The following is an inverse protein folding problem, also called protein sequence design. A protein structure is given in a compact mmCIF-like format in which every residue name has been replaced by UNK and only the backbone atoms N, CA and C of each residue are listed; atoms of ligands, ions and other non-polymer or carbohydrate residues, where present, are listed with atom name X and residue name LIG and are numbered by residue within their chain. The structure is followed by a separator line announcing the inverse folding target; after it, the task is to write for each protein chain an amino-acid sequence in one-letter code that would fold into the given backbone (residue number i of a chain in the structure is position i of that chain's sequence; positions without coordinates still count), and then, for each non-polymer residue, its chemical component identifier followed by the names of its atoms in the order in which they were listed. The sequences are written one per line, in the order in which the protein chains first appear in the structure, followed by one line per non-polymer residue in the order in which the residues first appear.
data_IF_244131053076
#
_entry.id   IF_244131053076
#
_cell.length_a   1.000
_cell.length_b   1.000
_cell.length_c   1.000
_cell.angle_alpha   90.00
_cell.angle_beta   90.00
_cell.angle_gamma   90.00
#
_symmetry.space_group_name_H-M   'P 1'
#
loop_
_entity.id
_entity.type
_entity.pdbx_description
1 polymer ?
#
# COMPACT_ATOMS: atom_id res chain seq x y z
N UNK A 1 25.06 -43.03 5.25
CA UNK A 1 23.69 -43.68 4.47
C UNK A 1 23.55 -44.22 3.30
N UNK A 2 23.80 -45.55 2.76
CA UNK A 2 23.62 -46.43 1.89
C UNK A 2 23.55 -45.45 0.59
N UNK A 3 24.23 -45.81 -0.26
CA UNK A 3 24.36 -45.47 -1.89
C UNK A 3 24.31 -46.24 -2.91
N UNK A 4 24.09 -47.27 -2.63
CA UNK A 4 23.95 -48.40 -3.41
C UNK A 4 22.67 -49.23 -2.91
N UNK A 5 22.11 -49.37 -4.18
CA UNK A 5 20.79 -50.47 -4.00
C UNK A 5 20.64 -51.19 -5.77
N UNK A 6 20.88 -52.49 -5.04
CA UNK A 6 20.94 -53.60 -6.06
C UNK A 6 19.63 -54.26 -6.73
N UNK A 7 19.44 -53.81 -7.66
CA UNK A 7 18.19 -54.86 -8.60
C UNK A 7 18.81 -55.49 -9.42
N UNK A 8 18.18 -56.50 -9.03
CA UNK A 8 18.61 -58.11 -9.25
C UNK A 8 19.68 -58.35 -10.53
N UNK A 9 20.40 -57.40 -11.52
CA UNK A 9 21.54 -57.99 -11.91
C UNK A 9 22.23 -56.53 -12.55
N UNK A 10 22.02 -55.47 -12.59
CA UNK A 10 22.47 -54.32 -12.52
C UNK A 10 22.79 -53.76 -11.12
N UNK A 11 24.10 -52.85 -11.13
CA UNK A 11 24.81 -52.26 -10.02
C UNK A 11 24.30 -50.57 -10.66
N UNK A 12 23.32 -50.46 -10.20
CA UNK A 12 23.33 -48.65 -10.31
C UNK A 12 24.62 -47.31 -9.33
N UNK A 13 24.71 -47.17 -9.92
CA UNK A 13 25.47 -46.06 -9.06
C UNK A 13 25.00 -44.96 -8.97
N UNK A 14 23.72 -44.26 -7.94
CA UNK A 14 23.18 -42.97 -7.88
C UNK A 14 23.84 -42.12 -7.28
N UNK A 15 25.59 -41.98 -7.04
CA UNK A 15 26.54 -41.14 -6.54
C UNK A 15 26.06 -39.98 -8.01
N UNK A 16 26.33 -40.44 -9.08
CA UNK A 16 26.74 -39.71 -10.05
C UNK A 16 25.46 -38.92 -10.89
N UNK A 17 24.00 -39.47 -10.26
CA UNK A 17 22.56 -39.03 -10.45
C UNK A 17 22.55 -37.92 -9.25
N UNK A 18 23.05 -38.78 -8.09
CA UNK A 18 23.28 -37.54 -6.84
C UNK A 18 24.17 -36.27 -7.17
N UNK A 19 25.61 -36.25 -7.76
CA UNK A 19 26.18 -34.94 -7.79
C UNK A 19 25.53 -34.62 -8.88
N UNK A 20 24.27 -35.02 -9.98
CA UNK A 20 23.72 -34.14 -11.09
C UNK A 20 22.64 -33.44 -10.84
N UNK A 21 21.98 -33.66 -10.10
CA UNK A 21 20.82 -33.06 -9.06
C UNK A 21 21.24 -31.65 -8.08
N UNK A 22 21.82 -31.86 -7.16
CA UNK A 22 22.18 -30.66 -6.26
C UNK A 22 22.77 -28.92 -7.19
N UNK A 23 23.62 -29.93 -8.21
CA UNK A 23 24.25 -28.18 -9.29
C UNK A 23 22.99 -27.23 -9.97
N UNK A 24 21.84 -28.14 -10.27
CA UNK A 24 20.94 -27.69 -11.03
C UNK A 24 19.90 -26.82 -10.20
N UNK A 25 19.37 -27.56 -8.54
CA UNK A 25 18.73 -27.32 -7.62
C UNK A 25 19.42 -25.68 -7.09
N UNK A 26 21.19 -26.09 -6.96
CA UNK A 26 21.36 -24.88 -5.88
C UNK A 26 21.68 -23.60 -6.67
N UNK A 27 21.72 -23.78 -8.45
CA UNK A 27 21.78 -22.43 -9.32
C UNK A 27 19.94 -22.14 -9.34
N UNK A 28 19.52 -22.98 -8.96
CA UNK A 28 17.97 -22.14 -9.05
C UNK A 28 17.62 -21.87 -8.16
N UNK A 29 17.94 -22.13 -6.66
CA UNK A 29 18.01 -21.73 -5.38
C UNK A 29 19.17 -19.97 -5.52
N UNK A 30 19.88 -20.19 -5.78
CA UNK A 30 21.10 -18.79 -6.11
C UNK A 30 20.63 -18.02 -7.39
N UNK A 31 19.98 -17.89 -8.12
CA UNK A 31 19.13 -17.21 -8.42
C UNK A 31 18.08 -16.41 -7.80
N UNK A 32 17.19 -17.51 -7.23
CA UNK A 32 16.01 -16.85 -6.48
C UNK A 32 16.61 -16.03 -5.12
N UNK A 33 17.75 -16.49 -4.63
CA UNK A 33 18.49 -15.24 -3.91
C UNK A 33 18.71 -14.38 -4.08
N UNK A 34 18.95 -14.60 -5.40
CA UNK A 34 18.96 -12.99 -6.36
C UNK A 34 18.44 -12.10 -6.62
N UNK A 35 17.11 -12.68 -6.98
CA UNK A 35 15.72 -12.15 -7.69
C UNK A 35 15.25 -11.42 -6.39
N UNK A 36 14.87 -12.37 -5.23
CA UNK A 36 13.98 -11.76 -4.46
C UNK A 36 14.27 -10.83 -3.16
N UNK A 37 15.55 -10.70 -2.89
CA UNK A 37 15.61 -8.60 -2.39
C UNK A 37 15.20 -7.79 -3.64
N UNK A 38 15.50 -7.86 -4.96
CA UNK A 38 14.97 -6.70 -5.90
C UNK A 38 13.84 -6.58 -6.01
N UNK A 39 13.40 -7.99 -5.54
CA UNK A 39 11.21 -7.94 -5.88
C UNK A 39 10.62 -7.32 -5.03
N UNK A 40 11.28 -7.49 -3.59
CA UNK A 40 10.71 -6.91 -1.92
C UNK A 40 10.95 -5.75 -2.19
N UNK A 41 12.85 -5.24 -2.53
CA UNK A 41 12.69 -4.00 -2.51
C UNK A 41 11.43 -2.86 -3.97
N UNK A 42 11.45 -3.48 -4.80
CA UNK A 42 10.68 -2.55 -5.59
C UNK A 42 8.78 -2.91 -5.04
N UNK A 43 8.42 -4.21 -5.09
CA UNK A 43 7.26 -4.10 -4.08
C UNK A 43 7.04 -3.05 -2.84
N UNK A 44 8.08 -2.99 -2.15
CA UNK A 44 8.03 -2.29 -0.70
C UNK A 44 8.01 -0.56 -1.32
N UNK A 45 9.01 0.05 -2.65
CA UNK A 45 9.25 0.54 -2.91
C UNK A 45 7.31 1.53 -3.33
N UNK A 46 7.02 1.13 -4.30
CA UNK A 46 5.54 1.01 -4.53
C UNK A 46 4.62 1.17 -3.52
N UNK A 47 4.96 0.07 -2.63
CA UNK A 47 3.85 0.17 -1.75
C UNK A 47 3.91 1.74 -0.81
N UNK A 48 5.40 2.15 -0.57
CA UNK A 48 5.95 3.14 0.11
C UNK A 48 4.93 4.45 -0.68
N UNK A 49 5.45 4.77 -1.96
CA UNK A 49 4.43 5.40 -2.74
C UNK A 49 2.99 5.79 -2.52
N UNK A 50 2.56 4.27 -2.74
CA UNK A 50 1.12 4.78 -2.64
C UNK A 50 0.91 4.97 -1.23
N UNK A 51 1.07 4.92 -0.21
CA UNK A 51 1.13 4.84 0.90
C UNK A 51 1.36 6.19 1.33
N UNK A 52 2.61 6.99 1.02
CA UNK A 52 3.34 8.52 1.11
C UNK A 52 2.13 9.00 0.19
N UNK A 53 1.74 9.22 -0.76
CA UNK A 53 0.23 9.44 -1.22
C UNK A 53 -0.85 9.80 -0.96
N UNK A 54 -1.35 8.49 -0.20
CA UNK A 54 -2.96 8.44 0.44
C UNK A 54 -2.41 9.45 1.65
N UNK A 55 -1.35 9.18 2.27
CA UNK A 55 -1.48 10.13 3.09
C UNK A 55 -1.56 11.77 3.62
N UNK A 56 -0.61 11.96 2.02
CA UNK A 56 -0.61 13.18 1.62
C UNK A 56 -2.24 13.96 1.49
N UNK A 57 -3.01 13.28 1.14
CA UNK A 57 -4.12 13.61 0.99
C UNK A 57 -5.46 13.52 1.95
N UNK A 58 -5.08 12.46 2.74
CA UNK A 58 -5.94 12.47 4.42
C UNK A 58 -4.88 13.68 5.15
N UNK A 59 -4.40 14.35 4.97
CA UNK A 59 -3.63 14.92 5.92
C UNK A 59 -4.65 16.18 5.66
N UNK A 60 -4.81 16.66 5.17
CA UNK A 60 -5.38 18.43 4.40
C UNK A 60 -5.99 18.42 5.47
N UNK A 61 -6.61 19.76 6.04
CA UNK A 61 -7.80 20.55 6.51
C UNK A 61 -8.57 21.02 5.83
N UNK A 62 -9.69 20.66 5.30
CA UNK A 62 -10.50 21.18 4.93
C UNK A 62 -11.11 22.54 5.18
N UNK A 63 -10.67 23.16 4.37
CA UNK A 63 -10.92 24.94 4.45
C UNK A 63 -12.37 25.16 3.82
N UNK A 64 -12.52 24.43 2.66
CA UNK A 64 -14.00 24.65 1.39
C UNK A 64 -14.60 23.56 0.84
N UNK A 65 -16.14 23.99 0.86
CA UNK A 65 -16.54 22.55 0.84
C UNK A 65 -16.12 21.61 -0.85
N UNK A 66 -15.29 21.75 -1.59
CA UNK A 66 -14.26 21.27 -2.67
C UNK A 66 -13.19 19.96 -1.76
N UNK A 67 -12.50 21.01 -0.93
CA UNK A 67 -11.30 20.46 -0.23
C UNK A 67 -12.06 19.12 0.38
N UNK A 68 -13.47 19.19 1.01
CA UNK A 68 -13.85 18.59 1.63
C UNK A 68 -14.54 17.20 1.40
N UNK A 69 -15.33 17.49 -0.37
CA UNK A 69 -15.44 16.34 -1.03
C UNK A 69 -14.31 15.67 -1.27
N UNK A 70 -13.61 16.05 -1.83
CA UNK A 70 -11.75 15.62 -2.18
C UNK A 70 -11.06 14.49 -1.10
N UNK A 71 -11.59 15.33 0.35
CA UNK A 71 -11.02 14.02 1.37
C UNK A 71 -11.98 13.30 1.31
N UNK A 72 -13.10 13.19 1.47
CA UNK A 72 -14.36 12.15 1.64
C UNK A 72 -14.26 11.23 0.64
N UNK A 73 -13.63 11.67 -0.89
CA UNK A 73 -13.46 10.12 -2.05
C UNK A 73 -11.76 10.16 -1.73
N UNK A 74 -10.65 10.80 -1.57
CA UNK A 74 -9.60 10.35 -0.40
C UNK A 74 -9.82 9.29 0.63
N UNK A 75 -10.91 9.37 1.57
CA UNK A 75 -11.04 8.83 2.22
C UNK A 75 -11.90 7.24 1.72
N UNK A 76 -12.68 7.29 0.44
CA UNK A 76 -13.32 6.33 0.48
C UNK A 76 -12.35 5.14 -0.64
N UNK A 77 -11.35 5.85 -1.17
CA UNK A 77 -9.98 5.32 -2.23
C UNK A 77 -9.58 4.74 -1.15
N UNK A 78 -8.48 5.51 0.06
CA UNK A 78 -8.07 4.81 1.11
C UNK A 78 -8.63 3.68 1.71
N UNK A 79 -9.87 3.33 2.30
CA UNK A 79 -10.65 2.25 3.00
C UNK A 79 -10.94 0.98 1.74
N UNK A 80 -10.99 1.27 0.34
CA UNK A 80 -10.74 0.28 -0.75
C UNK A 80 -9.91 0.06 -0.59
N UNK A 81 -8.58 0.59 -0.53
CA UNK A 81 -7.20 -0.21 -1.16
C UNK A 81 -6.47 -0.60 0.69
N UNK A 82 -7.12 -0.17 1.85
CA UNK A 82 -6.39 -0.55 3.18
C UNK A 82 -6.10 -2.27 3.28
N UNK A 83 -7.12 -2.84 3.12
CA UNK A 83 -6.81 -4.40 2.80
C UNK A 83 -5.60 -4.93 1.92
N UNK A 84 -5.88 -4.58 0.87
CA UNK A 84 -4.82 -4.47 -0.39
C UNK A 84 -2.93 -4.23 0.19
N UNK A 85 -3.16 -2.74 1.02
CA UNK A 85 -1.68 -2.41 1.12
C UNK A 85 -1.43 -3.83 2.44
N UNK A 86 -2.30 -3.73 3.60
CA UNK A 86 -2.35 -5.13 4.21
C UNK A 86 -1.74 -6.17 3.98
N UNK A 87 -1.75 -6.95 2.38
CA UNK A 87 -1.69 -7.89 2.65
C UNK A 87 -0.38 -7.76 1.77
N UNK A 88 -0.33 -6.55 0.98
CA UNK A 88 0.97 -5.65 0.62
C UNK A 88 2.31 -6.18 1.20
N UNK A 89 2.08 -5.40 2.10
CA UNK A 89 2.97 -5.91 3.62
C UNK A 89 3.54 -6.73 3.55
N UNK A 90 2.60 -7.38 4.25
CA UNK A 90 2.54 -8.99 4.77
C UNK A 90 3.68 -9.64 4.05
N UNK A 91 3.67 -9.87 2.25
CA UNK A 91 4.27 -9.80 1.93
C UNK A 91 5.71 -9.70 1.62
N UNK A 92 5.82 -8.52 1.63
CA UNK A 92 7.10 -7.63 1.80
C UNK A 92 8.01 -8.04 3.17
N UNK A 93 6.95 -8.57 4.08
CA UNK A 93 7.51 -8.91 5.23
C UNK A 93 8.24 -10.86 5.43
N UNK A 94 6.96 -11.17 4.50
CA UNK A 94 7.37 -12.64 4.17
C UNK A 94 8.73 -12.66 3.54
N UNK A 95 9.20 -11.95 2.43
CA UNK A 95 10.08 -12.30 1.22
C UNK A 95 11.65 -11.52 2.42
N UNK A 96 11.03 -10.44 3.12
CA UNK A 96 12.31 -9.85 4.07
C UNK A 96 12.85 -11.36 5.31
N UNK A 97 11.85 -11.97 5.44
CA UNK A 97 12.27 -13.30 6.67
C UNK A 97 12.75 -14.26 5.67
N UNK A 98 12.30 -14.43 4.26
CA UNK A 98 12.82 -15.35 3.39
C UNK A 98 14.91 -14.98 2.83
N UNK A 99 14.84 -14.03 2.75
CA UNK A 99 15.85 -13.23 2.46
C UNK A 99 16.64 -13.65 3.73
N UNK A 100 16.51 -13.23 5.11
CA UNK A 100 17.38 -13.69 6.36
C UNK A 100 17.33 -14.89 6.57
N UNK A 101 16.76 -15.79 5.99
CA UNK A 101 17.02 -17.20 6.20
C UNK A 101 17.63 -17.84 5.24
N UNK A 102 17.95 -16.65 4.29
CA UNK A 102 18.96 -17.61 3.75
C UNK A 102 20.14 -16.68 3.14
N UNK A 103 20.47 -15.16 3.53
CA UNK A 103 21.49 -15.12 3.57
C UNK A 103 21.75 -14.29 5.02
N UNK A 104 23.05 -14.45 5.80
CA UNK A 104 23.12 -14.09 7.19
C UNK A 104 23.23 -12.60 7.32
N UNK A 105 22.75 -11.77 6.23
CA UNK A 105 22.73 -10.18 6.48
C UNK A 105 21.85 -9.67 5.38
N UNK A 106 20.66 -9.16 6.22
CA UNK A 106 19.58 -8.04 5.37
C UNK A 106 20.50 -6.92 5.64
N UNK A 107 20.01 -6.30 4.58
CA UNK A 107 21.04 -4.78 4.78
C UNK A 107 20.18 -4.11 5.34
N UNK A 108 20.49 -3.12 6.49
CA UNK A 108 19.87 -2.22 7.67
C UNK A 108 18.88 -1.26 6.73
N UNK A 109 18.89 -0.90 5.63
CA UNK A 109 18.61 -0.08 4.84
C UNK A 109 17.37 -0.34 4.33
N UNK A 110 17.12 -1.64 3.95
CA UNK A 110 16.22 -2.41 3.60
C UNK A 110 14.87 -2.68 4.57
N UNK A 111 15.75 -3.61 5.60
CA UNK A 111 14.72 -3.42 7.59
C UNK A 111 14.01 -2.41 7.40
N UNK A 112 15.16 -1.15 7.18
CA UNK A 112 14.64 0.28 8.02
C UNK A 112 13.16 0.41 6.91
N UNK A 113 13.12 0.56 5.44
CA UNK A 113 12.11 0.68 4.57
C UNK A 113 11.31 -0.03 4.85
N UNK A 114 11.17 -1.01 5.42
CA UNK A 114 10.07 -2.18 5.45
C UNK A 114 9.49 -1.82 6.81
N UNK A 115 9.98 -1.09 7.64
CA UNK A 115 9.90 -0.47 8.96
C UNK A 115 8.95 0.68 9.00
N UNK A 116 9.43 1.32 7.80
CA UNK A 116 8.87 2.66 7.20
C UNK A 116 7.03 2.85 6.69
N UNK A 117 7.35 1.27 6.13
CA UNK A 117 5.79 1.25 5.41
C UNK A 117 4.97 0.71 6.45
N UNK A 118 5.62 -0.17 7.41
CA UNK A 118 4.80 -0.59 8.20
C UNK A 118 4.08 0.63 9.07
N UNK A 119 4.72 1.76 9.29
CA UNK A 119 4.60 2.93 10.11
C UNK A 119 3.81 4.14 9.31
N UNK A 120 3.66 3.97 8.09
CA UNK A 120 2.87 4.76 7.07
C UNK A 120 1.54 4.14 7.17
N UNK A 121 1.58 2.89 7.37
CA UNK A 121 0.19 1.63 6.97
C UNK A 121 -0.51 2.21 8.44
N UNK A 122 0.27 1.96 9.26
CA UNK A 122 -0.46 2.18 11.17
C UNK A 122 -1.32 4.01 10.48
N UNK A 123 -0.63 4.61 9.88
CA UNK A 123 -0.80 6.05 10.11
C UNK A 123 -1.91 6.21 9.47
N UNK A 124 -2.27 5.53 8.06
CA UNK A 124 -3.23 5.49 7.78
C UNK A 124 -4.36 5.21 8.37
N UNK A 125 -4.47 3.96 8.46
CA UNK A 125 -5.52 3.45 8.93
C UNK A 125 -5.97 4.30 10.86
N UNK A 126 -4.86 5.31 11.43
CA UNK A 126 -5.49 6.09 12.38
C UNK A 126 -6.02 7.34 11.57
N UNK A 127 -5.83 7.41 10.77
CA UNK A 127 -6.45 8.98 9.92
C UNK A 127 -7.24 8.69 9.27
N UNK A 128 -7.82 7.40 8.65
CA UNK A 128 -9.06 7.21 8.55
C UNK A 128 -10.15 6.93 9.13
N UNK A 129 -9.96 6.38 10.47
CA UNK A 129 -10.72 6.28 11.34
C UNK A 129 -11.21 8.01 12.23
N UNK A 130 -10.11 8.83 11.96
CA UNK A 130 -10.08 10.47 12.84
C UNK A 130 -11.00 10.56 11.66
N UNK A 131 -11.02 10.98 10.61
CA UNK A 131 -11.42 11.59 9.31
C UNK A 131 -12.41 10.85 9.45
N UNK A 132 -13.40 9.83 9.66
CA UNK A 132 -14.28 9.34 9.80
C UNK A 132 -15.13 9.74 11.10
N UNK A 133 -14.69 9.88 12.17
CA UNK A 133 -15.19 10.60 13.35
C UNK A 133 -15.40 12.02 13.04
N UNK A 134 -14.59 12.52 12.44
CA UNK A 134 -14.68 14.20 11.64
C UNK A 134 -15.60 14.67 10.57
N UNK A 135 -15.94 13.42 9.89
CA UNK A 135 -16.84 13.73 8.87
C UNK A 135 -18.09 14.38 8.89
N UNK A 136 -18.74 13.78 10.06
CA UNK A 136 -20.38 13.64 10.26
C UNK A 136 -20.67 15.51 10.79
N UNK A 137 -19.64 15.90 11.44
CA UNK A 137 -19.57 17.42 12.04
C UNK A 137 -19.24 18.03 11.24
N UNK A 138 -18.27 18.03 10.10
CA UNK A 138 -18.15 19.01 9.12
C UNK A 138 -18.94 19.10 7.96
N UNK A 139 -19.64 17.67 7.45
CA UNK A 139 -20.81 17.78 6.93
C UNK A 139 -21.88 18.58 7.57
N UNK A 140 -22.04 18.66 8.76
CA UNK A 140 -23.16 19.44 9.53
C UNK A 140 -22.81 20.91 9.15
N UNK A 141 -21.44 21.31 9.22
CA UNK A 141 -21.14 22.49 9.49
C UNK A 141 -20.70 23.20 7.83
N UNK A 142 -20.60 22.46 6.80
CA UNK A 142 -20.78 22.78 5.72
C UNK A 142 -22.18 22.79 4.78
N UNK A 143 -22.67 22.04 5.16
CA UNK A 143 -24.20 21.93 4.88
C UNK A 143 -25.16 23.24 5.62
N UNK A 144 -24.95 23.77 6.86
CA UNK A 144 -25.21 24.80 7.69
C UNK A 144 -24.41 26.33 6.83
N UNK A 145 -23.66 26.46 5.80
CA UNK A 145 -22.95 27.58 5.35
C UNK A 145 -23.78 27.60 4.23
N UNK A 146 -23.82 26.17 3.38
CA UNK A 146 -24.70 25.90 1.88
C UNK A 146 -25.94 26.50 2.37
N UNK A 147 -26.66 26.03 3.30
CA UNK A 147 -28.11 26.29 3.84
C UNK A 147 -28.48 28.18 3.96
N UNK A 148 -27.04 28.86 3.92
CA UNK A 148 -27.16 30.52 4.42
C UNK A 148 -26.81 31.39 2.84
N UNK A 149 -25.87 30.18 2.37
CA UNK A 149 -25.21 31.28 1.32
C UNK A 149 -25.86 30.63 0.05
N UNK A 150 -26.46 29.68 -0.25
CA UNK A 150 -27.05 29.65 -1.91
C UNK A 150 -28.72 30.34 -1.58
N UNK A 151 -29.38 30.70 -0.82
CA UNK A 151 -30.36 31.36 -0.75
C UNK A 151 -29.91 32.87 -1.16
N UNK A 152 -29.06 33.43 -0.90
CA UNK A 152 -28.03 34.87 -0.83
C UNK A 152 -27.44 34.77 -2.25
N UNK A 153 -27.09 34.46 -2.68
CA UNK A 153 -27.09 33.93 -4.13
C UNK A 153 -27.99 33.85 -5.11
N UNK A 154 -29.19 33.04 -4.69
CA UNK A 154 -30.44 33.23 -5.34
C UNK A 154 -30.65 34.62 -5.39
N UNK A 155 -30.97 35.24 -4.50
CA UNK A 155 -31.21 36.64 -4.54
C UNK A 155 -30.78 37.97 -4.75
N UNK A 156 -29.29 37.57 -4.57
CA UNK A 156 -28.51 38.57 -5.50
C UNK A 156 -28.72 38.71 -7.15
N UNK A 157 -29.00 37.45 -7.64
CA UNK A 157 -29.10 36.57 -9.10
C UNK A 157 -30.21 37.21 -9.40
N UNK A 158 -31.24 36.93 -8.59
CA UNK A 158 -32.77 37.82 -8.80
C UNK A 158 -32.61 39.33 -8.69
N UNK A 159 -31.77 39.82 -8.00
CA UNK A 159 -31.34 41.41 -8.14
C UNK A 159 -31.16 42.31 -8.69
N UNK A 160 -29.40 41.02 -9.39
CA UNK A 160 -29.49 41.91 -10.95
C UNK A 160 -30.10 41.91 -11.77
N UNK A 161 -30.69 40.65 -12.12
CA UNK A 161 -31.70 40.70 -13.35
C UNK A 161 -32.81 41.55 -13.22
N UNK A 162 -33.13 41.86 -12.51
CA UNK A 162 -34.35 42.75 -12.39
C UNK A 162 -33.61 43.98 -12.40
N UNK A 163 -32.22 44.43 -12.33
CA UNK A 163 -31.64 45.60 -12.45
C UNK A 163 -31.01 45.81 -13.91
N UNK A 164 -31.11 44.64 -14.51
CA UNK A 164 -30.67 44.85 -15.70
C UNK A 164 -31.73 44.75 -17.19
N UNK A 165 -32.96 44.48 -16.41
CA UNK A 165 -34.59 44.51 -17.12
C UNK A 165 -35.27 45.78 -16.93
N UNK A 166 -34.53 46.55 -15.85
CA UNK A 166 -35.14 48.32 -15.98
C UNK A 166 -34.53 49.03 -16.86
N UNK A 167 -35.43 49.74 -17.98
CA UNK A 167 -34.94 50.34 -18.70
C UNK A 167 -34.24 51.54 -18.27
#
# INVERSE_FOLDING_TARGET
VASETDVAIVRVDARDFRRGLPAHTNAYLSELFRVLPVSMRRLNERLAAELTSSISSLSGEPSEVEDFVYLMESLGLAQRNLDRWRETRERVEDMMTLVASSRPTVREEDASAVSMTRTKLKKIEAMVLQVEEQADAKKAHFGDELARVVPQLRGDITRARDASDAP
#
